data_IF_769537496431
#
_entry.id   IF_769537496431
#
_cell.length_a   1.000
_cell.length_b   1.000
_cell.length_c   1.000
_cell.angle_alpha   90.00
_cell.angle_beta   90.00
_cell.angle_gamma   90.00
#
_symmetry.space_group_name_H-M   'P 1'
#
loop_
_entity.id
_entity.type
_entity.pdbx_description
1 polymer ?
#
# COMPACT_ATOMS: atom_id res chain seq x y z
N UNK A 1 25.62 -18.42 14.46
CA UNK A 1 24.51 -17.88 13.47
C UNK A 1 24.72 -17.03 12.42
N UNK A 2 24.73 -16.84 11.05
CA UNK A 2 24.49 -16.24 9.74
C UNK A 2 23.95 -15.52 10.22
N UNK A 3 23.94 -13.96 10.32
CA UNK A 3 23.33 -12.57 9.92
C UNK A 3 22.46 -12.73 8.66
N UNK A 4 20.99 -12.57 8.81
CA UNK A 4 19.96 -11.89 7.48
C UNK A 4 21.03 -10.93 7.06
N UNK A 5 21.00 -10.97 5.72
CA UNK A 5 21.62 -10.27 4.63
C UNK A 5 20.13 -9.12 4.74
N UNK A 6 21.38 -7.56 4.59
CA UNK A 6 19.95 -6.55 4.70
C UNK A 6 19.26 -6.93 3.36
N UNK A 7 19.26 -7.12 2.51
CA UNK A 7 18.29 -7.98 1.33
C UNK A 7 16.94 -8.85 1.96
N UNK A 8 17.70 -9.63 2.91
CA UNK A 8 17.05 -10.67 3.52
C UNK A 8 15.67 -10.16 4.33
N UNK A 9 16.49 -9.44 4.80
CA UNK A 9 16.09 -7.99 6.15
C UNK A 9 14.80 -7.52 5.55
N UNK A 10 14.89 -6.56 4.37
CA UNK A 10 14.12 -6.31 3.63
C UNK A 10 12.82 -7.13 3.23
N UNK A 11 12.93 -8.30 2.80
CA UNK A 11 11.85 -8.83 1.85
C UNK A 11 10.98 -9.66 2.84
N UNK A 12 11.94 -10.00 4.17
CA UNK A 12 11.21 -10.58 5.24
C UNK A 12 10.11 -10.08 6.03
N UNK A 13 10.53 -8.53 6.07
CA UNK A 13 9.76 -7.18 6.51
C UNK A 13 8.48 -6.92 5.94
N UNK A 14 8.98 -6.83 4.58
CA UNK A 14 7.55 -6.14 3.45
C UNK A 14 6.91 -7.28 2.41
N UNK A 15 6.93 -8.28 3.08
CA UNK A 15 6.41 -9.77 2.50
C UNK A 15 5.23 -10.23 3.43
N UNK A 16 4.01 -10.61 2.89
CA UNK A 16 2.84 -10.91 3.13
C UNK A 16 2.01 -11.90 2.61
N UNK A 17 1.39 -12.97 3.07
CA UNK A 17 0.57 -13.90 2.30
C UNK A 17 -0.54 -13.55 1.79
N UNK A 18 -1.01 -13.49 0.63
CA UNK A 18 -2.43 -13.07 0.39
C UNK A 18 -3.64 -13.86 0.09
N UNK A 19 -3.57 -15.06 1.45
CA UNK A 19 -4.50 -15.48 2.01
C UNK A 19 -4.57 -15.37 3.22
N UNK A 20 -4.06 -14.82 4.32
CA UNK A 20 -4.28 -14.92 5.33
C UNK A 20 -3.78 -13.21 6.05
N UNK A 21 -3.23 -12.40 5.09
CA UNK A 21 -2.24 -11.44 5.26
C UNK A 21 -0.98 -11.45 6.33
N UNK A 22 -0.53 -12.21 6.80
CA UNK A 22 0.21 -12.61 7.92
C UNK A 22 1.56 -12.88 7.09
N UNK A 23 2.24 -13.00 7.82
CA UNK A 23 4.02 -12.64 7.45
C UNK A 23 4.67 -13.97 6.37
N UNK A 24 4.78 -13.26 5.53
CA UNK A 24 5.65 -14.69 4.65
C UNK A 24 7.21 -14.22 4.77
N UNK A 25 7.86 -15.76 4.66
CA UNK A 25 9.11 -15.28 5.31
C UNK A 25 10.28 -16.62 4.77
N UNK A 26 11.56 -16.10 5.26
CA UNK A 26 12.32 -17.17 3.74
C UNK A 26 12.62 -17.69 5.20
N UNK A 27 12.67 -19.65 4.85
CA UNK A 27 14.05 -20.29 5.44
C UNK A 27 15.14 -20.27 4.41
N UNK A 28 16.09 -20.25 5.98
CA UNK A 28 17.71 -20.43 4.67
C UNK A 28 17.95 -22.53 5.11
N UNK A 29 17.57 -22.95 5.75
CA UNK A 29 17.70 -24.48 5.31
C UNK A 29 16.45 -25.22 5.51
N UNK A 30 15.54 -24.84 4.39
CA UNK A 30 14.74 -25.86 4.35
C UNK A 30 14.87 -27.41 3.81
N UNK A 31 15.45 -27.54 3.27
CA UNK A 31 16.53 -28.74 3.27
C UNK A 31 17.67 -28.96 3.32
N UNK A 32 18.47 -29.67 3.41
CA UNK A 32 20.71 -29.33 3.49
C UNK A 32 20.99 -28.12 2.71
N UNK A 33 20.46 -28.46 1.63
CA UNK A 33 20.88 -27.29 0.36
C UNK A 33 19.67 -26.26 -0.21
N UNK A 34 18.14 -26.13 0.18
CA UNK A 34 17.24 -25.33 -0.04
C UNK A 34 16.81 -24.69 0.36
N UNK A 35 16.62 -23.34 0.38
CA UNK A 35 15.94 -22.23 0.87
C UNK A 35 14.74 -22.49 0.41
N UNK A 36 13.76 -21.83 1.38
CA UNK A 36 11.77 -21.80 0.98
C UNK A 36 11.48 -20.48 1.45
N UNK A 37 10.34 -20.12 0.65
CA UNK A 37 9.54 -19.02 1.24
C UNK A 37 7.92 -19.76 1.46
N UNK A 38 8.09 -19.68 2.83
CA UNK A 38 6.67 -19.93 3.70
C UNK A 38 5.52 -18.71 4.40
N UNK A 39 4.54 -18.98 4.64
CA UNK A 39 3.82 -18.55 5.41
C UNK A 39 3.73 -18.87 7.23
N UNK A 40 3.81 -17.95 7.67
CA UNK A 40 4.33 -17.99 9.19
C UNK A 40 3.14 -18.70 9.92
N UNK A 41 1.73 -18.31 9.36
CA UNK A 41 0.82 -18.78 10.08
C UNK A 41 0.04 -20.32 9.25
N UNK A 42 1.08 -20.68 8.55
CA UNK A 42 0.56 -22.36 8.45
C UNK A 42 -0.41 -22.35 6.83
N UNK A 43 -0.40 -20.93 6.08
CA UNK A 43 -1.05 -21.38 4.93
C UNK A 43 -0.13 -22.15 3.68
N UNK A 44 -0.79 -22.71 2.90
CA UNK A 44 -0.38 -24.02 2.24
C UNK A 44 -0.10 -22.67 0.77
N UNK A 45 0.87 -22.99 0.35
CA UNK A 45 1.67 -22.72 -0.96
C UNK A 45 1.30 -24.05 -2.40
N UNK A 46 0.70 -23.68 -3.14
CA UNK A 46 0.61 -24.74 -4.54
C UNK A 46 1.80 -24.67 -4.74
N UNK A 47 2.64 -24.17 -5.08
CA UNK A 47 3.87 -24.51 -5.55
C UNK A 47 4.82 -23.78 -4.21
N UNK A 48 6.11 -24.42 -4.80
CA UNK A 48 7.58 -24.13 -4.36
C UNK A 48 8.49 -22.86 -4.55
N UNK A 49 8.70 -21.82 -3.58
CA UNK A 49 9.19 -20.79 -3.85
C UNK A 49 10.27 -21.00 -3.38
N UNK A 50 11.50 -20.53 -4.01
CA UNK A 50 12.89 -20.36 -3.97
C UNK A 50 13.14 -18.87 -4.10
N UNK A 51 14.39 -18.66 -4.27
CA UNK A 51 14.79 -17.23 -3.77
C UNK A 51 14.94 -16.98 -5.62
N UNK A 52 15.11 -17.79 -6.42
CA UNK A 52 15.43 -17.70 -7.97
C UNK A 52 13.49 -17.27 -8.68
N UNK A 53 12.82 -17.84 -8.30
CA UNK A 53 11.18 -17.93 -8.12
C UNK A 53 10.84 -16.40 -7.94
N UNK A 54 11.37 -16.28 -6.07
CA UNK A 54 10.92 -14.97 -5.84
C UNK A 54 11.29 -13.62 -6.16
N UNK A 55 12.41 -13.49 -6.26
CA UNK A 55 13.31 -12.70 -6.73
C UNK A 55 12.96 -12.32 -8.57
N UNK A 56 13.28 -13.43 -9.39
CA UNK A 56 12.83 -13.19 -10.79
C UNK A 56 11.41 -13.09 -11.12
N UNK A 57 10.63 -12.94 -9.81
CA UNK A 57 8.85 -12.40 -10.40
C UNK A 57 8.95 -10.99 -9.71
N UNK A 58 9.47 -10.51 -8.71
CA UNK A 58 9.66 -9.08 -8.42
C UNK A 58 10.18 -8.35 -9.26
N UNK A 59 11.43 -8.60 -10.13
CA UNK A 59 12.07 -8.36 -11.36
C UNK A 59 11.22 -8.61 -12.15
N UNK A 60 10.27 -9.30 -12.77
CA UNK A 60 9.47 -9.19 -13.87
C UNK A 60 8.89 -8.15 -13.54
N UNK A 61 8.13 -7.74 -12.32
CA UNK A 61 7.01 -6.88 -12.19
C UNK A 61 8.01 -5.64 -12.20
N UNK A 62 9.19 -5.19 -11.96
CA UNK A 62 9.86 -4.06 -12.11
C UNK A 62 10.25 -3.94 -13.17
N UNK A 63 10.85 -4.81 -14.24
CA UNK A 63 10.80 -4.39 -15.81
C UNK A 63 9.24 -3.96 -16.73
N UNK A 64 8.18 -4.73 -16.13
CA UNK A 64 6.58 -4.24 -16.90
C UNK A 64 6.49 -2.91 -16.34
N UNK A 65 6.85 -2.61 -15.02
CA UNK A 65 6.83 -0.78 -14.61
C UNK A 65 7.72 0.05 -15.11
N UNK A 66 8.42 -0.73 -15.74
CA UNK A 66 9.73 -0.03 -15.76
C UNK A 66 9.57 0.65 -18.02
N UNK A 67 8.86 -0.35 -18.77
CA UNK A 67 8.68 -0.93 -19.94
C UNK A 67 7.07 0.03 -20.14
N UNK A 68 6.26 0.27 -19.56
CA UNK A 68 5.21 0.37 -19.27
C UNK A 68 4.48 1.38 -17.98
N UNK A 69 4.83 2.33 -17.63
CA UNK A 69 4.55 2.90 -16.54
C UNK A 69 3.63 3.13 -16.18
N UNK A 70 2.30 3.61 -17.32
CA UNK A 70 0.89 3.81 -17.17
C UNK A 70 -0.08 2.42 -16.18
N UNK A 71 0.46 1.71 -16.07
CA UNK A 71 0.37 0.39 -15.66
C UNK A 71 0.29 0.90 -13.83
N UNK A 72 0.99 1.84 -13.57
CA UNK A 72 0.82 2.36 -12.18
C UNK A 72 -0.56 3.21 -11.89
N UNK A 73 -0.92 3.67 -12.99
CA UNK A 73 -2.07 4.37 -12.76
C UNK A 73 -3.33 4.15 -12.45
N UNK A 74 -3.52 4.09 -10.84
CA UNK A 74 -4.88 3.49 -10.79
C UNK A 74 -5.88 5.04 -10.32
N UNK A 75 -7.07 4.33 -10.63
CA UNK A 75 -8.31 5.70 -10.27
C UNK A 75 -8.47 6.19 -8.77
N UNK A 76 -8.37 7.46 -8.53
CA UNK A 76 -8.63 7.48 -7.53
C UNK A 76 -9.80 6.77 -6.54
N UNK A 77 -9.77 6.15 -5.06
CA UNK A 77 -10.68 5.95 -4.47
C UNK A 77 -11.91 6.89 -3.58
N UNK A 78 -11.36 8.00 -3.61
CA UNK A 78 -11.76 8.79 -2.44
C UNK A 78 -12.85 10.39 -3.05
N UNK A 79 -14.24 9.53 -2.89
CA UNK A 79 -14.88 11.06 -3.27
C UNK A 79 -14.64 12.01 -1.75
N UNK A 80 -14.60 10.93 -0.54
CA UNK A 80 -14.51 12.27 0.82
C UNK A 80 -13.44 11.50 1.62
N UNK A 81 -12.29 12.35 1.30
CA UNK A 81 -11.27 12.12 1.88
C UNK A 81 -10.78 12.60 3.17
N UNK A 82 -12.29 13.29 3.93
CA UNK A 82 -12.31 13.64 5.31
C UNK A 82 -13.81 13.14 5.98
N UNK A 83 -13.59 12.61 6.96
CA UNK A 83 -15.13 12.20 7.84
C UNK A 83 -14.57 12.50 9.10
N UNK A 84 -15.08 13.58 9.69
CA UNK A 84 -15.25 13.89 10.66
C UNK A 84 -16.16 12.92 11.88
N UNK A 85 -15.22 12.90 13.07
CA UNK A 85 -16.09 12.20 14.01
C UNK A 85 -16.93 13.39 14.61
N UNK A 86 -17.82 12.81 15.01
CA UNK A 86 -18.82 13.69 15.73
C UNK A 86 -18.65 14.70 16.83
N UNK A 87 -16.92 13.99 17.83
CA UNK A 87 -16.09 14.96 18.77
C UNK A 87 -15.27 15.91 17.74
N UNK A 88 -14.55 15.47 16.84
CA UNK A 88 -13.91 17.10 16.11
C UNK A 88 -14.98 17.61 15.41
N UNK A 89 -16.05 17.65 14.79
CA UNK A 89 -17.81 18.49 15.24
C UNK A 89 -17.60 19.45 16.07
N UNK A 90 -17.90 18.76 17.03
CA UNK A 90 -18.22 19.18 18.48
C UNK A 90 -16.78 20.41 19.01
N UNK A 91 -15.31 20.07 19.41
CA UNK A 91 -14.94 20.56 19.06
C UNK A 91 -14.67 22.06 17.81
N UNK A 92 -14.94 21.77 17.20
CA UNK A 92 -14.86 22.72 16.30
C UNK A 92 -16.23 23.98 16.49
N UNK A 93 -17.05 23.53 16.88
CA UNK A 93 -17.82 24.28 17.32
C UNK A 93 -17.89 24.98 18.88
N UNK A 94 -17.23 24.93 19.24
CA UNK A 94 -16.21 25.09 20.60
C UNK A 94 -15.16 25.80 20.42
N UNK A 95 -14.95 25.39 19.72
CA UNK A 95 -13.58 26.93 19.06
C UNK A 95 -14.30 27.79 18.78
N UNK A 96 -15.33 27.38 17.98
CA UNK A 96 -15.99 28.74 17.24
C UNK A 96 -16.34 29.88 18.39
N UNK A 97 -17.20 28.93 19.23
CA UNK A 97 -17.65 29.78 20.66
C UNK A 97 -16.32 30.22 21.35
N UNK A 98 -15.14 29.75 21.04
CA UNK A 98 -14.42 30.50 22.17
C UNK A 98 -14.06 32.28 21.22
N UNK A 99 -13.88 32.03 20.10
CA UNK A 99 -13.51 33.50 19.61
C UNK A 99 -14.81 34.10 19.37
N UNK A 100 -15.69 34.12 19.18
CA UNK A 100 -16.98 35.22 19.15
C UNK A 100 -17.33 35.86 20.81
N UNK A 101 -16.31 35.26 22.11
CA UNK A 101 -16.28 36.11 23.49
C UNK A 101 -15.98 37.37 23.11
N UNK A 102 -16.36 38.28 23.36
CA UNK A 102 -16.18 39.32 23.92
C UNK A 102 -14.96 39.85 24.64
N UNK A 103 -14.65 38.86 25.44
CA UNK A 103 -13.39 39.08 26.01
C UNK A 103 -12.49 37.33 26.10
N UNK A 104 -11.45 37.45 25.01
CA UNK A 104 -10.42 36.22 24.84
C UNK A 104 -10.15 36.05 24.99
N UNK A 105 -9.60 34.39 26.38
CA UNK A 105 -8.05 34.02 26.46
C UNK A 105 -7.52 33.79 25.56
N UNK A 106 -6.67 34.23 25.28
CA UNK A 106 -5.82 33.30 24.00
C UNK A 106 -5.32 32.68 24.59
N UNK A 107 -4.77 32.36 25.58
CA UNK A 107 -4.03 30.99 25.67
C UNK A 107 -4.81 29.31 25.70
N UNK A 108 -5.73 29.45 26.04
CA UNK A 108 -6.85 28.48 26.05
C UNK A 108 -7.89 28.06 24.19
N UNK A 109 -7.71 29.38 23.84
CA UNK A 109 -8.23 29.31 22.56
C UNK A 109 -7.07 29.15 21.64
N UNK A 110 -5.99 29.25 21.11
CA UNK A 110 -4.67 28.85 21.11
C UNK A 110 -4.93 27.36 21.54
N UNK A 111 -4.83 26.68 22.24
CA UNK A 111 -4.34 25.06 22.77
C UNK A 111 -6.04 24.27 21.54
N UNK A 112 -6.91 24.75 22.02
CA UNK A 112 -8.30 24.25 21.26
C UNK A 112 -7.78 24.41 19.88
N UNK A 113 -7.86 25.57 19.35
CA UNK A 113 -7.53 25.84 17.75
C UNK A 113 -6.53 24.61 17.38
N UNK A 114 -5.68 24.56 17.80
CA UNK A 114 -4.47 23.20 17.46
C UNK A 114 -5.31 21.92 17.70
N UNK A 115 -5.43 21.79 18.85
CA UNK A 115 -6.13 20.27 19.30
C UNK A 115 -6.93 20.19 18.17
N UNK A 116 -8.20 21.00 17.71
CA UNK A 116 -9.10 20.71 16.66
C UNK A 116 -8.35 20.16 15.37
N UNK A 117 -7.66 21.14 15.21
CA UNK A 117 -6.67 21.03 13.38
C UNK A 117 -5.85 19.99 13.69
N UNK A 118 -5.48 19.12 14.53
CA UNK A 118 -4.75 17.94 14.45
C UNK A 118 -5.82 16.97 14.91
N UNK A 119 -6.99 16.81 15.28
CA UNK A 119 -7.68 15.85 15.26
C UNK A 119 -8.53 15.58 13.50
N UNK A 120 -8.85 16.93 13.30
CA UNK A 120 -9.22 17.26 11.89
C UNK A 120 -8.00 16.40 10.83
N UNK A 121 -7.05 16.72 11.01
CA UNK A 121 -6.11 15.70 10.21
C UNK A 121 -6.43 14.31 10.21
N UNK A 122 -6.30 14.06 11.65
CA UNK A 122 -6.48 12.70 11.78
C UNK A 122 -8.07 11.34 11.21
N UNK A 123 -8.58 12.94 10.67
CA UNK A 123 -9.86 12.63 10.19
C UNK A 123 -9.59 12.58 8.82
N UNK A 124 -8.30 12.76 8.00
CA UNK A 124 -8.32 12.16 6.69
C UNK A 124 -8.01 11.31 6.17
N UNK A 125 -8.47 10.57 5.24
CA UNK A 125 -7.45 9.62 4.25
C UNK A 125 -6.89 10.19 3.39
N UNK A 126 -5.24 9.93 3.37
CA UNK A 126 -4.28 10.09 1.80
C UNK A 126 -5.39 9.54 0.96
N UNK A 127 -5.25 10.92 0.06
CA UNK A 127 -5.95 9.72 -1.25
C UNK A 127 -4.34 9.43 -2.20
N UNK A 128 -3.87 8.25 -1.76
CA UNK A 128 -2.39 7.70 -2.43
C UNK A 128 -2.13 7.68 -4.02
N UNK A 129 -3.47 7.27 -4.65
CA UNK A 129 -3.57 7.31 -6.05
C UNK A 129 -3.71 9.06 -6.15
N UNK A 130 -4.29 9.85 -5.74
CA UNK A 130 -3.86 11.26 -6.59
C UNK A 130 -2.36 11.60 -6.04
N UNK A 131 -2.17 11.19 -5.07
CA UNK A 131 -0.66 11.61 -4.87
C UNK A 131 0.79 11.41 -5.25
N UNK A 132 0.66 9.89 -5.83
CA UNK A 132 1.48 9.28 -6.02
C UNK A 132 1.82 8.87 -7.28
N UNK A 133 0.86 8.44 -8.14
CA UNK A 133 0.04 7.93 -9.66
C UNK A 133 1.45 8.94 -10.71
N UNK A 134 1.50 9.90 -10.53
CA UNK A 134 2.49 10.64 -11.54
C UNK A 134 3.70 10.33 -11.20
N UNK A 135 3.95 10.79 -9.89
CA UNK A 135 5.51 10.80 -9.41
C UNK A 135 5.83 9.21 -9.61
N UNK A 136 5.08 8.32 -9.37
CA UNK A 136 5.66 6.90 -9.85
C UNK A 136 6.12 6.40 -11.26
N UNK A 137 5.16 6.93 -11.98
CA UNK A 137 5.03 6.89 -13.06
C UNK A 137 6.61 7.20 -14.04
N UNK A 138 6.22 8.38 -13.72
CA UNK A 138 7.51 9.46 -13.94
C UNK A 138 8.88 8.67 -13.30
N UNK A 139 9.06 8.30 -12.10
CA UNK A 139 9.99 7.95 -11.75
C UNK A 139 10.41 6.63 -12.46
N UNK A 140 9.75 5.70 -12.88
CA UNK A 140 9.98 4.34 -13.62
C UNK A 140 10.24 4.72 -14.99
N UNK A 141 9.49 5.51 -15.71
CA UNK A 141 9.89 5.69 -16.77
C UNK A 141 11.37 6.91 -17.29
N UNK A 142 12.34 6.80 -15.70
CA UNK A 142 13.47 7.44 -15.94
C UNK A 142 14.07 6.52 -15.88
N UNK A 143 13.69 5.45 -15.47
CA UNK A 143 15.12 3.94 -15.06
C UNK A 143 15.47 3.36 -16.33
N UNK A 144 16.34 2.32 -16.27
CA UNK A 144 16.79 1.44 -17.33
C UNK A 144 16.34 0.09 -16.12
N UNK A 145 16.05 -1.04 -17.00
CA UNK A 145 15.88 -2.24 -17.06
C UNK A 145 17.17 -2.70 -16.22
N UNK A 146 17.40 -3.36 -15.37
CA UNK A 146 18.51 -3.75 -14.40
C UNK A 146 18.23 -5.35 -14.30
N UNK A 147 19.35 -5.96 -14.25
CA UNK A 147 19.20 -7.67 -13.52
C UNK A 147 19.39 -8.11 -11.93
N UNK A 148 19.86 -6.35 -11.29
CA UNK A 148 20.00 -6.69 -10.16
C UNK A 148 18.69 -5.72 -9.29
N UNK A 149 17.88 -5.83 -8.31
CA UNK A 149 16.83 -5.17 -7.58
C UNK A 149 17.89 -4.50 -6.79
N UNK A 150 17.42 -3.18 -6.83
CA UNK A 150 17.47 -1.83 -6.28
C UNK A 150 16.72 -2.06 -5.06
N UNK A 151 17.20 -1.88 -3.80
CA UNK A 151 16.49 -2.22 -2.61
C UNK A 151 16.39 -0.41 -2.06
N UNK A 152 16.87 0.62 -2.42
CA UNK A 152 15.94 1.42 -1.98
C UNK A 152 15.08 2.16 -3.25
N UNK A 153 15.29 1.27 -4.24
CA UNK A 153 14.04 1.72 -4.92
C UNK A 153 12.44 0.96 -4.91
N UNK A 154 12.59 0.15 -4.14
CA UNK A 154 11.06 -0.40 -3.47
C UNK A 154 11.32 0.10 -2.20
N UNK A 155 12.14 0.60 -1.53
CA UNK A 155 11.94 1.29 0.00
C UNK A 155 10.79 2.73 -0.58
N UNK A 156 11.13 3.28 -1.31
CA UNK A 156 10.68 4.61 -1.60
C UNK A 156 9.20 4.57 -2.69
N UNK A 157 9.34 2.59 -3.15
CA UNK A 157 7.65 3.03 -4.28
C UNK A 157 6.88 1.81 -3.57
N UNK A 158 7.29 0.64 -2.68
CA UNK A 158 6.76 -0.67 -2.83
C UNK A 158 5.82 -0.21 -1.24
N UNK A 159 4.74 -0.32 -0.91
CA UNK A 159 4.32 -0.81 0.08
C UNK A 159 4.63 -1.83 0.87
N UNK A 160 3.80 -2.89 0.34
CA UNK A 160 4.21 -4.18 0.27
C UNK A 160 4.57 -5.40 -0.74
N UNK A 161 4.99 -6.48 -0.60
CA UNK A 161 4.95 -7.47 -1.50
C UNK A 161 3.83 -8.61 -0.97
N UNK A 162 3.21 -9.26 -1.55
CA UNK A 162 2.26 -10.00 -1.42
C UNK A 162 2.14 -11.82 -2.42
N UNK A 163 2.40 -12.58 -1.74
CA UNK A 163 2.29 -13.87 -2.17
C UNK A 163 1.48 -14.94 -1.97
N UNK A 164 0.52 -14.88 -3.43
CA UNK A 164 -0.80 -16.00 -3.63
C UNK A 164 -0.53 -17.55 -3.12
N UNK A 165 -1.87 -17.85 -3.50
CA UNK A 165 -2.30 -19.19 -2.93
C UNK A 165 -1.04 -20.07 -4.33
N UNK A 166 -1.23 -19.81 -5.42
CA UNK A 166 -0.65 -20.41 -6.58
C UNK A 166 0.97 -20.15 -6.68
N UNK A 167 0.98 -19.53 -6.01
CA UNK A 167 2.93 -18.49 -6.01
C UNK A 167 3.41 -17.44 -6.69
N UNK A 168 2.14 -17.08 -7.10
CA UNK A 168 2.08 -15.57 -7.94
C UNK A 168 2.68 -14.82 -6.68
N UNK A 169 3.67 -13.62 -7.28
CA UNK A 169 4.02 -12.40 -6.26
C UNK A 169 3.47 -11.18 -7.30
N UNK A 170 3.06 -10.51 -6.55
CA UNK A 170 2.21 -9.25 -6.50
C UNK A 170 2.82 -8.60 -5.88
N UNK A 171 3.81 -6.89 -6.80
CA UNK A 171 3.96 -5.87 -5.80
C UNK A 171 3.05 -4.79 -5.61
N UNK A 172 2.73 -4.04 -3.97
CA UNK A 172 1.89 -3.59 -3.59
C UNK A 172 2.44 -1.79 -3.58
N UNK A 173 2.26 -0.93 -5.06
CA UNK A 173 3.19 0.49 -5.07
C UNK A 173 2.54 1.26 -3.80
N UNK A 174 2.77 2.33 -3.44
CA UNK A 174 2.42 3.14 -2.22
C UNK A 174 1.39 3.94 -2.81
N UNK A 175 1.34 4.07 -3.82
CA UNK A 175 0.12 4.51 -4.76
C UNK A 175 -1.38 3.89 -5.03
N UNK A 176 -1.06 2.53 -4.13
CA UNK A 176 -1.95 0.95 -4.33
C UNK A 176 -2.28 0.57 -5.40
N UNK A 177 -1.47 1.00 -6.41
CA UNK A 177 -1.14 0.20 -7.52
C UNK A 177 -1.07 -1.48 -7.07
N UNK A 178 -1.40 -2.65 -7.67
CA UNK A 178 -0.97 -4.36 -7.30
C UNK A 178 -0.25 -4.58 -8.81
N UNK A 179 0.65 -4.73 -8.82
CA UNK A 179 1.15 -5.10 -10.11
C UNK A 179 1.93 -6.65 -9.87
N UNK A 180 1.69 -7.53 -10.79
CA UNK A 180 2.18 -9.21 -10.66
C UNK A 180 2.30 -9.01 -12.71
N UNK A 181 3.49 -10.77 -12.43
CA UNK A 181 3.64 -10.27 -14.33
C UNK A 181 2.15 -10.66 -15.06
N UNK A 182 1.36 -11.63 -14.27
CA UNK A 182 0.33 -12.27 -15.15
C UNK A 182 -1.00 -11.73 -15.05
N UNK A 183 -1.10 -10.95 -14.40
CA UNK A 183 -2.58 -10.25 -14.08
C UNK A 183 -1.99 -8.63 -15.16
N UNK A 184 -2.92 -9.42 -16.14
CA UNK A 184 -3.79 -7.72 -17.24
C UNK A 184 -4.50 -7.47 -16.26
N UNK A 185 -4.25 -6.15 -16.06
CA UNK A 185 -5.26 -4.95 -15.40
C UNK A 185 -6.66 -5.19 -15.52
N UNK A 186 -7.62 -6.15 -14.58
CA UNK A 186 -8.41 -6.30 -14.79
C UNK A 186 -9.57 -5.12 -13.77
N UNK A 187 -9.54 -3.81 -14.15
CA UNK A 187 -10.37 -2.99 -13.42
C UNK A 187 -11.74 -3.36 -14.11
N UNK A 188 -11.95 -4.21 -13.57
CA UNK A 188 -13.62 -4.51 -13.21
C UNK A 188 -14.36 -3.46 -12.43
N UNK A 189 -14.81 -2.33 -13.27
CA UNK A 189 -16.18 -2.05 -12.37
C UNK A 189 -17.29 -2.84 -12.12
N UNK A 190 -17.43 -2.86 -11.41
CA UNK A 190 -18.31 -3.43 -10.58
C UNK A 190 -19.34 -2.67 -9.88
N UNK A 191 -19.93 -1.36 -10.71
CA UNK A 191 -21.10 -0.61 -10.41
C UNK A 191 -22.15 -1.34 -10.10
N UNK A 192 -22.46 -1.76 -9.29
CA UNK A 192 -23.74 -2.50 -8.83
C UNK A 192 -25.07 -0.97 -8.51
N UNK A 193 -25.48 -0.52 -9.82
CA UNK A 193 -26.60 -0.51 -8.83
C UNK A 193 -27.35 0.22 -10.76
N UNK A 194 -28.54 -0.61 -10.26
CA UNK A 194 -29.69 -0.27 -10.97
C UNK A 194 -31.08 -1.22 -10.55
N UNK A 195 -31.42 -0.41 -9.08
CA UNK A 195 -32.41 -0.54 -8.92
C UNK A 195 -33.50 0.03 -9.96
N UNK A 196 -34.22 -0.05 -10.56
CA UNK A 196 -35.58 0.24 -11.21
C UNK A 196 -36.92 0.01 -10.59
N UNK A 197 -37.44 0.52 -9.51
CA UNK A 197 -38.99 0.40 -9.88
C UNK A 197 -39.38 0.95 -11.54
N UNK A 198 -40.68 0.70 -12.28
CA UNK A 198 -42.05 1.03 -12.04
C UNK A 198 -42.67 0.07 -12.87
N UNK A 199 -43.88 -0.64 -12.67
CA UNK A 199 -45.20 -0.04 -13.53
C UNK A 199 -45.40 -1.16 -14.39
N UNK A 200 -46.11 -1.98 -13.75
CA UNK A 200 -47.06 -2.33 -13.81
C UNK A 200 -48.06 -3.13 -13.24
#
# INVERSE_FOLDING_TARGET
RETDSEREKYFKYHTVCGQCGGRFTRRRNWSSTREKWFCTCGCKSGTYIDDTVFYGQIRSVLSRVIENPDVLIVPSKAENTYAPSLEVLRAEKETDRMAERKSIDFMPIKKAIYSNISDKFDCCTLDTAKAFNTVLAYYFGKMQITEEINLQVLRDTVDKIIVSKDGTVTIRFINGAEISKDKENSNGNGCDSTETENNN
#
